data_IF_939794851999
#
_entry.id   IF_939794851999
#
_cell.length_a   1.000
_cell.length_b   1.000
_cell.length_c   1.000
_cell.angle_alpha   90.00
_cell.angle_beta   90.00
_cell.angle_gamma   90.00
#
_symmetry.space_group_name_H-M   'P 1'
#
loop_
_entity.id
_entity.type
_entity.pdbx_description
1 polymer ?
#
# COMPACT_ATOMS: atom_id res chain seq x y z
N UNK A 1 1.63 34.75 12.08
CA UNK A 1 2.92 35.79 12.42
C UNK A 1 3.18 34.54 13.59
N UNK A 2 4.17 33.50 12.96
CA UNK A 2 4.47 32.19 13.71
C UNK A 2 5.95 33.09 13.77
N UNK A 3 6.80 32.61 15.16
CA UNK A 3 7.81 33.03 15.66
C UNK A 3 8.58 31.65 14.99
N UNK A 4 9.91 32.07 14.35
CA UNK A 4 10.94 31.07 13.73
C UNK A 4 11.87 31.01 15.22
N UNK A 5 11.47 29.47 15.59
CA UNK A 5 12.39 29.01 16.80
C UNK A 5 13.40 28.77 15.78
N UNK A 6 14.76 29.45 15.59
CA UNK A 6 16.12 28.75 15.48
C UNK A 6 16.23 27.32 16.29
N UNK A 7 16.07 26.37 15.49
CA UNK A 7 16.92 25.11 15.86
C UNK A 7 18.67 25.34 16.07
N UNK A 8 19.11 25.66 17.39
CA UNK A 8 20.51 25.61 17.62
C UNK A 8 20.65 23.89 17.68
N UNK A 9 22.10 23.67 17.21
CA UNK A 9 22.42 22.36 17.62
C UNK A 9 22.51 21.93 18.59
N UNK A 10 22.14 21.36 19.44
CA UNK A 10 22.20 20.25 20.59
C UNK A 10 21.72 19.19 21.31
N UNK A 11 21.95 18.43 21.56
CA UNK A 11 21.13 17.28 21.87
C UNK A 11 19.62 16.78 21.75
N UNK A 12 19.55 16.19 20.80
CA UNK A 12 18.06 16.17 21.02
C UNK A 12 17.61 14.86 21.31
N UNK A 13 16.86 14.98 22.91
CA UNK A 13 16.12 14.31 23.79
C UNK A 13 15.29 13.74 23.40
N UNK A 14 15.26 12.12 23.39
CA UNK A 14 13.98 10.91 22.52
C UNK A 14 13.48 11.19 23.92
N UNK A 15 11.72 10.88 23.52
CA UNK A 15 11.21 10.40 24.79
C UNK A 15 10.32 9.23 24.70
N UNK A 16 10.28 8.21 25.31
CA UNK A 16 9.65 6.63 25.64
C UNK A 16 8.23 6.83 26.31
N UNK A 17 7.19 6.64 25.45
CA UNK A 17 5.92 6.22 26.69
C UNK A 17 5.64 4.63 26.01
N UNK A 18 5.39 4.28 27.38
CA UNK A 18 4.83 2.57 27.26
C UNK A 18 3.34 3.21 26.86
N UNK A 19 2.72 2.46 25.89
CA UNK A 19 1.60 1.81 25.54
C UNK A 19 0.58 1.63 26.81
N UNK A 20 0.42 1.74 27.72
CA UNK A 20 -0.66 1.02 28.94
C UNK A 20 -1.80 1.06 28.99
N UNK A 21 -2.50 2.09 28.48
CA UNK A 21 -3.86 2.22 28.74
C UNK A 21 -4.54 2.21 27.51
N UNK A 22 -5.31 1.34 27.03
CA UNK A 22 -6.48 1.16 25.93
C UNK A 22 -7.00 -0.09 25.44
N UNK A 23 -8.05 -0.17 25.43
CA UNK A 23 -9.24 -1.48 25.66
C UNK A 23 -8.64 -2.36 24.32
N UNK A 24 -8.58 -3.31 24.81
CA UNK A 24 -7.88 -4.40 23.80
C UNK A 24 -9.78 -4.92 22.98
N UNK A 25 -9.29 -4.77 21.76
CA UNK A 25 -10.41 -5.67 21.11
C UNK A 25 -9.42 -6.61 20.14
N UNK A 26 -9.73 -7.81 21.20
CA UNK A 26 -9.22 -9.22 20.46
C UNK A 26 -9.11 -9.72 19.15
N UNK A 27 -9.97 -9.32 18.31
CA UNK A 27 -10.55 -9.73 16.88
C UNK A 27 -9.49 -9.65 15.95
N UNK A 28 -8.43 -8.38 16.25
CA UNK A 28 -7.10 -8.51 15.25
C UNK A 28 -6.24 -8.86 15.66
N UNK A 29 -6.05 -9.50 16.81
CA UNK A 29 -4.64 -9.34 17.62
C UNK A 29 -3.37 -11.03 16.90
N UNK A 30 -2.65 -11.53 16.29
CA UNK A 30 -1.71 -11.61 15.64
C UNK A 30 -1.26 -12.38 17.36
N UNK A 31 -1.44 -13.93 17.04
CA UNK A 31 -1.02 -14.82 18.32
C UNK A 31 0.40 -14.72 18.03
N UNK A 32 1.24 -14.66 19.10
CA UNK A 32 2.30 -15.20 19.30
C UNK A 32 3.19 -16.27 18.19
N UNK A 33 2.12 -17.40 18.31
CA UNK A 33 2.93 -18.08 17.04
C UNK A 33 2.91 -17.39 15.67
N UNK A 34 1.87 -17.04 15.39
CA UNK A 34 1.76 -16.41 13.83
C UNK A 34 3.10 -15.31 14.01
N UNK A 35 3.42 -14.55 14.90
CA UNK A 35 4.05 -13.22 15.01
C UNK A 35 5.53 -14.18 14.80
N UNK A 36 5.96 -15.35 15.12
CA UNK A 36 7.12 -16.13 16.01
C UNK A 36 7.67 -16.26 14.29
N UNK A 37 6.27 -17.14 13.60
CA UNK A 37 6.30 -17.25 12.41
C UNK A 37 7.01 -16.87 11.27
N UNK A 38 6.30 -15.68 11.27
CA UNK A 38 6.62 -14.53 10.12
C UNK A 38 7.85 -13.37 10.28
N UNK A 39 8.13 -13.41 11.87
CA UNK A 39 9.24 -12.42 12.27
C UNK A 39 10.51 -13.43 12.16
N UNK A 40 10.43 -14.83 11.97
CA UNK A 40 11.61 -15.69 12.14
C UNK A 40 12.66 -15.93 11.14
N UNK A 41 11.66 -15.49 9.79
CA UNK A 41 12.55 -15.69 8.43
C UNK A 41 13.68 -14.56 8.01
N UNK A 42 14.73 -14.59 8.69
CA UNK A 42 16.11 -13.36 8.60
C UNK A 42 16.11 -12.29 8.62
N UNK A 43 17.09 -11.70 9.47
CA UNK A 43 18.06 -10.92 9.58
C UNK A 43 18.77 -10.56 10.89
N UNK A 44 20.20 -10.48 10.67
CA UNK A 44 20.65 -9.84 12.26
C UNK A 44 20.75 -10.47 13.38
N UNK A 45 20.66 -11.60 14.05
CA UNK A 45 20.26 -11.41 15.57
C UNK A 45 21.61 -11.83 16.25
N UNK A 46 22.08 -10.86 17.19
CA UNK A 46 22.57 -11.56 18.37
C UNK A 46 21.53 -12.34 18.78
N UNK A 47 22.18 -13.47 19.87
CA UNK A 47 21.17 -14.16 20.57
C UNK A 47 19.86 -13.48 21.28
N UNK A 48 20.36 -12.37 21.68
CA UNK A 48 19.57 -11.00 22.25
C UNK A 48 18.34 -10.23 21.98
N UNK A 49 18.51 -10.22 20.86
CA UNK A 49 17.78 -9.20 20.05
C UNK A 49 17.36 -9.41 18.20
N UNK A 50 16.27 -8.89 18.45
CA UNK A 50 15.63 -9.39 17.22
C UNK A 50 15.24 -7.83 16.40
N UNK A 51 16.10 -7.41 15.23
CA UNK A 51 15.73 -5.88 14.74
C UNK A 51 15.41 -6.40 13.26
N UNK A 52 14.42 -5.36 12.99
CA UNK A 52 13.32 -5.30 11.79
C UNK A 52 12.53 -4.24 11.36
N UNK A 53 12.91 -4.00 10.29
CA UNK A 53 11.95 -2.75 9.70
C UNK A 53 10.66 -2.95 9.52
N UNK A 54 9.59 -2.40 9.97
CA UNK A 54 8.36 -2.52 9.88
C UNK A 54 7.38 -1.60 8.95
N UNK A 55 6.42 -1.75 8.09
CA UNK A 55 6.14 -0.45 7.11
C UNK A 55 4.39 -0.51 7.23
N UNK A 56 4.01 0.19 8.21
CA UNK A 56 2.40 0.66 8.02
C UNK A 56 2.04 1.39 6.67
N UNK A 57 0.92 0.46 5.62
CA UNK A 57 1.02 1.02 4.74
C UNK A 57 -0.57 2.24 4.66
N UNK A 58 -1.34 1.88 5.66
CA UNK A 58 -2.61 2.89 5.79
C UNK A 58 -2.24 3.80 6.81
N UNK A 59 -3.00 4.82 6.22
CA UNK A 59 -3.48 6.25 6.91
C UNK A 59 -3.96 5.66 8.19
N UNK A 60 -4.97 4.94 8.17
CA UNK A 60 -5.71 4.66 9.80
C UNK A 60 -5.06 3.96 10.78
N UNK A 61 -3.63 3.23 10.23
CA UNK A 61 -2.64 2.62 11.20
C UNK A 61 -1.64 4.01 11.71
N UNK A 62 -1.51 4.52 10.65
CA UNK A 62 -0.72 5.76 11.27
C UNK A 62 -1.43 7.02 11.63
N UNK A 63 -2.64 7.05 11.65
CA UNK A 63 -3.59 7.76 12.76
C UNK A 63 -3.64 7.09 14.66
N UNK A 64 -3.53 5.89 14.30
CA UNK A 64 -3.70 5.42 15.47
C UNK A 64 -2.39 5.30 15.98
N UNK A 65 -1.37 5.09 15.62
CA UNK A 65 -0.07 5.07 16.41
C UNK A 65 0.47 6.68 16.82
N UNK A 66 0.10 7.54 15.59
CA UNK A 66 0.15 9.05 16.04
C UNK A 66 -0.67 9.27 17.36
N UNK A 67 -1.90 8.88 17.58
CA UNK A 67 -2.56 8.97 18.96
C UNK A 67 -2.11 7.67 19.86
N UNK A 68 -0.91 7.09 19.84
CA UNK A 68 -0.63 6.18 20.56
C UNK A 68 -1.16 4.99 21.05
N UNK A 69 -2.21 4.18 20.43
CA UNK A 69 -2.61 3.20 20.03
C UNK A 69 -1.83 2.63 19.26
N UNK A 70 -0.95 1.60 19.88
CA UNK A 70 0.03 0.71 19.24
C UNK A 70 0.05 -0.68 19.11
N UNK A 71 -1.98 -1.08 19.32
CA UNK A 71 -2.13 -2.20 18.97
C UNK A 71 -2.54 -2.48 17.35
N UNK A 72 -2.11 -1.72 16.46
CA UNK A 72 -2.19 -1.84 15.68
C UNK A 72 -0.83 -2.19 14.48
N UNK A 73 0.00 -2.47 15.50
CA UNK A 73 1.79 -2.85 15.56
C UNK A 73 1.89 -4.75 16.13
N UNK A 74 2.00 -5.29 15.01
CA UNK A 74 2.19 -6.95 15.16
C UNK A 74 3.31 -7.29 15.63
N UNK A 75 3.18 -6.23 17.24
CA UNK A 75 4.34 -7.10 17.91
C UNK A 75 4.26 -7.16 19.60
N UNK A 76 5.06 -7.72 20.22
CA UNK A 76 5.02 -8.30 21.72
C UNK A 76 4.80 -6.64 22.57
N UNK A 77 3.97 -6.36 22.89
CA UNK A 77 4.35 -5.45 23.88
C UNK A 77 5.05 -4.16 23.71
N UNK A 78 4.33 -3.59 22.75
CA UNK A 78 4.90 -2.30 22.12
C UNK A 78 5.71 -1.26 22.59
N UNK A 79 6.52 -0.72 23.10
CA UNK A 79 7.05 0.55 23.66
C UNK A 79 7.65 1.93 22.47
N UNK A 80 7.09 2.76 22.33
CA UNK A 80 6.61 3.71 21.42
C UNK A 80 8.23 5.18 22.22
N UNK A 81 9.28 5.34 20.75
CA UNK A 81 9.86 6.16 20.97
C UNK A 81 9.59 7.47 20.16
N UNK A 82 9.07 8.39 20.66
CA UNK A 82 8.78 9.85 20.11
C UNK A 82 9.82 10.22 20.25
N UNK A 83 10.52 10.69 18.81
CA UNK A 83 10.98 11.57 17.94
C UNK A 83 10.44 12.61 17.25
N UNK A 84 11.40 13.50 16.25
CA UNK A 84 10.83 13.98 15.69
C UNK A 84 10.10 13.56 14.67
N UNK A 85 10.38 12.27 13.90
CA UNK A 85 9.64 11.88 12.81
C UNK A 85 8.34 11.13 13.19
N UNK A 86 8.03 11.05 14.72
CA UNK A 86 6.60 11.33 15.41
C UNK A 86 5.80 11.90 15.10
N UNK A 87 6.82 13.36 16.03
CA UNK A 87 5.81 14.55 15.86
C UNK A 87 5.34 14.82 14.18
N UNK A 88 6.37 14.89 13.21
CA UNK A 88 5.86 14.90 11.96
C UNK A 88 4.37 13.80 11.44
N UNK A 89 4.62 12.68 11.74
CA UNK A 89 3.40 12.03 12.01
C UNK A 89 2.24 12.61 12.26
N UNK A 90 2.22 13.56 13.42
CA UNK A 90 1.22 13.82 14.61
C UNK A 90 0.86 14.76 13.52
N UNK A 91 1.66 15.81 13.02
CA UNK A 91 0.98 17.10 12.39
C UNK A 91 0.94 16.73 10.88
N UNK A 92 1.06 15.56 10.20
CA UNK A 92 0.76 14.95 8.97
C UNK A 92 -1.40 14.34 9.38
N UNK A 93 -1.11 13.42 10.59
CA UNK A 93 -2.47 12.50 11.05
C UNK A 93 -3.57 13.49 11.75
N UNK A 94 -2.61 14.80 12.05
CA UNK A 94 -4.14 15.67 12.55
C UNK A 94 -5.20 16.02 11.35
N UNK A 95 -6.03 15.19 11.55
CA UNK A 95 -7.45 16.12 11.02
C UNK A 95 -8.93 15.95 12.29
N UNK A 96 -9.51 16.94 11.71
CA UNK A 96 -10.76 17.17 12.26
C UNK A 96 -11.88 16.65 11.84
N UNK A 97 -11.72 15.86 10.89
CA UNK A 97 -12.91 14.75 10.24
C UNK A 97 -12.60 13.29 10.83
N UNK A 98 -11.33 12.98 10.92
CA UNK A 98 -11.69 11.56 11.70
C UNK A 98 -11.72 10.86 10.63
N UNK A 99 -11.69 10.98 9.26
CA UNK A 99 -12.25 9.82 8.74
C UNK A 99 -11.09 9.18 8.02
N UNK A 100 -11.04 7.72 7.26
CA UNK A 100 -10.05 7.02 6.30
C UNK A 100 -9.99 7.58 5.57
N UNK A 101 -8.83 7.86 5.07
CA UNK A 101 -8.32 8.30 3.81
C UNK A 101 -7.61 7.18 2.50
N UNK A 102 -9.31 7.13 1.60
CA UNK A 102 -8.52 6.30 0.41
C UNK A 102 -7.51 6.88 -0.26
N UNK A 103 -7.07 5.82 -1.45
CA UNK A 103 -6.26 6.34 -2.43
C UNK A 103 -6.99 6.82 -3.60
N UNK A 104 -8.37 7.13 -3.46
CA UNK A 104 -9.36 6.96 -4.49
C UNK A 104 -10.13 8.12 -3.79
N UNK A 105 -10.56 9.04 -4.66
CA UNK A 105 -11.62 9.82 -4.55
C UNK A 105 -12.88 10.07 -5.54
N UNK A 106 -13.67 9.92 -6.03
CA UNK A 106 -14.65 10.17 -7.14
C UNK A 106 -15.04 12.22 -7.16
N UNK A 107 -14.63 11.91 -8.97
CA UNK A 107 -14.69 12.86 -9.74
C UNK A 107 -16.27 12.69 -10.50
N UNK A 108 -16.21 13.73 -11.48
CA UNK A 108 -17.34 13.81 -12.12
C UNK A 108 -17.73 12.56 -13.10
N UNK A 109 -18.81 12.64 -13.21
CA UNK A 109 -19.38 11.46 -14.52
C UNK A 109 -19.43 12.00 -15.80
N UNK A 110 -19.09 11.02 -16.88
CA UNK A 110 -18.72 11.54 -18.06
C UNK A 110 -19.74 10.33 -18.93
N UNK A 111 -20.24 10.51 -20.23
CA UNK A 111 -21.32 9.67 -21.11
C UNK A 111 -20.00 8.70 -21.71
N UNK A 112 -18.99 9.17 -21.76
CA UNK A 112 -17.59 8.41 -22.98
C UNK A 112 -16.17 9.60 -22.77
N UNK A 113 -15.33 8.46 -23.38
CA UNK A 113 -14.14 9.22 -23.60
C UNK A 113 -13.63 10.27 -24.25
N UNK A 114 -14.77 10.54 -25.26
CA UNK A 114 -14.63 11.38 -26.05
C UNK A 114 -15.27 12.97 -26.18
N UNK A 115 -16.52 12.54 -25.08
CA UNK A 115 -16.90 13.71 -24.37
C UNK A 115 -16.14 14.23 -23.24
N UNK A 116 -15.08 13.18 -22.53
CA UNK A 116 -14.22 14.02 -21.49
C UNK A 116 -13.10 14.23 -22.13
N UNK A 117 -12.06 14.01 -23.16
CA UNK A 117 -11.83 15.06 -23.75
C UNK A 117 -11.60 16.18 -24.72
N UNK A 118 -13.08 16.17 -24.64
CA UNK A 118 -13.44 17.87 -25.26
C UNK A 118 -13.67 18.46 -23.99
N UNK A 119 -13.74 18.42 -23.03
CA UNK A 119 -13.85 18.92 -21.70
C UNK A 119 -12.28 19.61 -20.56
N UNK A 120 -11.47 18.29 -21.10
CA UNK A 120 -10.39 18.52 -20.84
C UNK A 120 -9.57 17.87 -21.97
N UNK A 121 -9.23 18.79 -22.84
CA UNK A 121 -7.97 18.18 -24.02
C UNK A 121 -6.78 17.82 -23.46
N UNK A 122 -6.48 17.96 -22.44
CA UNK A 122 -4.87 17.85 -21.90
C UNK A 122 -4.80 16.44 -21.39
N UNK A 123 -5.84 15.79 -21.58
CA UNK A 123 -5.84 14.59 -20.77
C UNK A 123 -5.06 13.31 -21.97
N UNK A 124 -4.29 12.73 -21.32
CA UNK A 124 -3.98 11.55 -22.26
C UNK A 124 -4.36 10.24 -22.26
N UNK A 125 -4.35 9.67 -23.30
CA UNK A 125 -5.33 8.12 -23.44
C UNK A 125 -4.07 6.97 -22.79
N UNK A 126 -4.23 6.33 -21.73
CA UNK A 126 -3.64 5.28 -21.80
C UNK A 126 -3.36 4.04 -22.64
N UNK A 127 -2.61 4.56 -23.74
CA UNK A 127 -2.07 3.66 -24.49
C UNK A 127 -2.05 2.44 -24.03
N UNK A 128 -2.83 1.00 -24.50
CA UNK A 128 -2.16 0.18 -25.11
C UNK A 128 -2.47 -0.73 -22.89
N UNK A 129 -2.80 0.12 -22.51
CA UNK A 129 -3.24 -0.81 -20.85
C UNK A 129 -2.23 -1.21 -20.35
N UNK A 130 -1.07 -0.46 -20.60
CA UNK A 130 0.60 -0.77 -19.48
C UNK A 130 0.94 -0.03 -19.00
N UNK A 131 1.98 0.06 -17.86
CA UNK A 131 2.50 1.15 -17.10
C UNK A 131 2.09 1.15 -15.75
N UNK A 132 1.71 1.88 -15.26
CA UNK A 132 1.15 2.40 -13.56
C UNK A 132 -0.25 2.34 -13.71
N UNK A 133 -0.49 2.65 -14.91
CA UNK A 133 -2.18 2.79 -14.89
C UNK A 133 -3.49 1.96 -15.99
N UNK A 134 -2.98 0.56 -15.83
CA UNK A 134 -3.66 -0.10 -16.62
C UNK A 134 -4.94 -0.60 -16.63
N UNK A 135 -5.61 0.28 -15.75
CA UNK A 135 -7.22 -0.11 -15.36
C UNK A 135 -7.73 1.49 -16.23
N UNK A 136 -7.05 2.58 -15.83
CA UNK A 136 -7.65 3.58 -16.37
C UNK A 136 -7.82 4.08 -17.97
N UNK A 137 -8.90 4.23 -18.78
CA UNK A 137 -8.93 4.88 -19.82
C UNK A 137 -8.13 6.00 -20.24
N UNK A 138 -7.95 6.90 -19.55
CA UNK A 138 -7.70 8.58 -19.60
C UNK A 138 -6.54 8.49 -18.38
N UNK A 139 -5.51 9.63 -18.15
CA UNK A 139 -4.91 10.43 -16.91
C UNK A 139 -4.86 11.87 -17.64
N UNK A 140 -5.22 12.49 -15.98
CA UNK A 140 -4.77 13.99 -16.09
C UNK A 140 -4.06 14.61 -15.22
N UNK A 141 -3.55 15.55 -15.27
CA UNK A 141 -3.14 16.27 -13.61
C UNK A 141 -4.59 17.22 -13.27
N UNK A 142 -4.82 17.77 -11.79
CA UNK A 142 -6.11 18.06 -11.58
C UNK A 142 -5.24 19.59 -11.90
N UNK A 143 -6.61 20.25 -11.78
CA UNK A 143 -5.90 21.96 -11.58
C UNK A 143 -5.96 22.31 -10.33
N UNK A 144 -5.27 23.59 -9.93
CA UNK A 144 -4.85 23.59 -8.36
C UNK A 144 -6.15 23.91 -7.97
N UNK A 145 -7.32 24.43 -8.45
CA UNK A 145 -8.50 24.63 -7.73
C UNK A 145 -9.29 23.50 -7.48
N UNK A 146 -9.25 22.37 -8.06
CA UNK A 146 -9.12 20.54 -7.72
C UNK A 146 -8.83 20.39 -6.40
N UNK A 147 -7.50 20.67 -6.42
CA UNK A 147 -5.91 20.40 -5.27
C UNK A 147 -6.49 20.69 -4.03
N UNK A 148 -7.00 22.36 -4.74
CA UNK A 148 -7.44 22.97 -3.49
C UNK A 148 -9.02 21.80 -2.61
N UNK A 149 -9.67 22.26 -3.24
CA UNK A 149 -11.00 21.22 -2.59
C UNK A 149 -10.79 20.32 -2.51
N UNK A 150 -9.88 19.32 -3.03
CA UNK A 150 -9.42 17.93 -2.67
C UNK A 150 -8.87 17.90 -0.71
N UNK A 151 -7.81 19.04 -0.74
CA UNK A 151 -7.47 19.24 0.32
C UNK A 151 -8.28 19.86 1.65
N UNK A 152 -9.49 20.07 1.49
CA UNK A 152 -10.33 20.58 2.33
C UNK A 152 -10.49 19.02 3.23
N UNK A 153 -10.51 17.95 2.85
CA UNK A 153 -10.68 16.46 2.93
C UNK A 153 -9.29 15.82 3.05
N UNK A 154 -8.12 15.66 2.61
CA UNK A 154 -7.07 15.20 2.52
C UNK A 154 -6.00 15.80 2.74
N UNK A 155 -5.87 15.27 4.28
CA UNK A 155 -4.53 15.84 5.07
C UNK A 155 -3.11 15.94 4.55
N UNK A 156 -3.33 14.99 3.50
CA UNK A 156 -1.57 14.88 2.59
C UNK A 156 -1.50 15.62 1.84
N UNK A 157 -2.48 15.64 0.96
CA UNK A 157 -3.19 17.01 -0.33
C UNK A 157 -2.57 18.55 0.35
N UNK A 158 -3.23 18.64 1.26
CA UNK A 158 -3.38 19.83 2.10
C UNK A 158 -1.75 19.84 2.43
N UNK A 159 -0.98 19.45 3.30
CA UNK A 159 0.44 19.29 3.51
C UNK A 159 1.51 19.50 1.98
N UNK A 160 1.10 18.89 1.12
CA UNK A 160 1.62 18.94 0.35
C UNK A 160 1.93 20.44 -0.99
N UNK A 161 0.35 20.72 -0.43
CA UNK A 161 0.08 21.88 -1.32
C UNK A 161 0.53 23.12 -0.06
N UNK A 162 0.97 23.44 1.02
CA UNK A 162 0.88 24.64 1.91
C UNK A 162 2.22 24.43 1.87
N UNK A 163 3.23 23.17 1.79
CA UNK A 163 4.86 22.91 1.33
C UNK A 163 4.93 23.51 -0.38
N UNK A 164 4.09 23.85 -1.14
CA UNK A 164 4.47 24.11 -2.43
C UNK A 164 4.94 22.51 -3.04
N UNK A 165 4.38 21.60 -2.91
CA UNK A 165 5.24 20.58 -3.70
C UNK A 165 4.30 19.80 -4.92
N UNK A 166 3.72 20.21 -5.11
CA UNK A 166 2.85 20.55 -6.34
C UNK A 166 3.76 21.22 -7.59
N UNK A 167 4.34 22.35 -7.26
CA UNK A 167 5.21 23.26 -7.99
C UNK A 167 6.31 22.14 -8.99
N UNK A 168 6.54 20.73 -8.04
CA UNK A 168 7.77 20.02 -8.38
C UNK A 168 7.17 18.49 -8.55
N UNK A 169 6.28 17.98 -7.82
CA UNK A 169 5.95 16.56 -7.99
C UNK A 169 4.29 16.48 -7.97
N UNK A 170 3.76 15.97 -8.82
CA UNK A 170 2.26 15.75 -8.78
C UNK A 170 1.81 15.39 -7.05
N UNK A 171 0.80 15.99 -6.97
CA UNK A 171 -0.10 15.40 -6.00
C UNK A 171 -0.91 14.79 -5.91
N UNK A 172 -1.71 14.88 -7.43
CA UNK A 172 -2.29 13.49 -7.48
C UNK A 172 -2.68 13.59 -9.19
N UNK A 173 -3.39 12.46 -9.48
CA UNK A 173 -3.78 12.39 -11.15
C UNK A 173 -5.46 12.40 -10.92
N UNK A 174 -5.71 12.58 -12.12
CA UNK A 174 -7.01 12.15 -12.38
C UNK A 174 -7.35 11.16 -13.10
N UNK A 175 -7.75 9.81 -12.94
CA UNK A 175 -7.92 9.00 -14.08
C UNK A 175 -9.77 8.50 -14.23
N UNK A 176 -9.80 8.23 -15.46
CA UNK A 176 -11.03 7.77 -15.60
C UNK A 176 -11.14 6.30 -15.91
N UNK A 177 -12.54 5.74 -15.55
CA UNK A 177 -12.65 4.48 -15.79
C UNK A 177 -14.40 3.98 -16.60
N UNK A 178 -14.31 2.89 -16.75
CA UNK A 178 -15.61 2.82 -17.28
C UNK A 178 -16.62 1.92 -15.56
N UNK A 179 -17.61 2.16 -14.94
CA UNK A 179 -18.01 1.59 -13.98
C UNK A 179 -19.68 0.41 -14.36
N UNK A 180 -19.24 -0.64 -15.24
CA UNK A 180 -20.40 -0.89 -15.83
C UNK A 180 -22.00 -1.51 -14.84
N UNK A 181 -21.05 -1.78 -13.43
CA UNK A 181 -22.01 -2.13 -11.96
C UNK A 181 -23.23 -1.33 -12.24
N UNK A 182 -22.95 0.08 -12.35
CA UNK A 182 -23.33 1.48 -11.38
C UNK A 182 -24.70 1.92 -13.24
N UNK A 183 -24.36 1.51 -14.15
CA UNK A 183 -24.76 2.19 -15.44
C UNK A 183 -24.36 3.82 -15.81
N UNK A 184 -23.01 3.62 -15.48
CA UNK A 184 -21.88 5.27 -15.32
C UNK A 184 -21.43 4.60 -16.25
N UNK A 185 -21.14 5.71 -17.67
CA UNK A 185 -20.62 4.90 -19.00
C UNK A 185 -19.13 5.49 -18.49
N UNK A 186 -18.62 6.55 -18.00
CA UNK A 186 -17.42 6.61 -17.77
C UNK A 186 -17.37 7.94 -16.43
N UNK A 187 -16.53 7.24 -15.31
CA UNK A 187 -16.36 8.33 -14.38
C UNK A 187 -14.97 8.49 -13.78
N UNK A 188 -14.67 10.19 -12.90
CA UNK A 188 -13.29 10.21 -13.06
C UNK A 188 -13.11 9.95 -11.54
N UNK A 189 -11.50 9.21 -10.98
CA UNK A 189 -11.68 9.26 -10.08
C UNK A 189 -10.13 9.92 -9.67
N UNK A 190 -9.82 10.57 -8.34
CA UNK A 190 -8.47 10.98 -7.96
C UNK A 190 -7.58 9.86 -7.54
N UNK A 191 -6.02 9.86 -8.43
CA UNK A 191 -5.44 9.32 -8.00
C UNK A 191 -4.70 9.66 -7.14
N UNK A 192 -4.54 9.50 -5.68
CA UNK A 192 -3.89 9.61 -4.59
C UNK A 192 -2.23 8.92 -3.98
N UNK A 193 -1.31 9.87 -3.88
CA UNK A 193 -0.20 9.12 -3.39
C UNK A 193 -0.61 9.13 -2.24
N UNK A 194 0.17 7.40 -1.49
CA UNK A 194 -0.04 6.99 -0.60
C UNK A 194 0.67 7.25 1.00
N UNK A 195 0.92 6.83 1.93
CA UNK A 195 1.59 7.42 3.34
C UNK A 195 2.20 6.36 3.72
N UNK A 196 3.64 5.99 3.70
CA UNK A 196 4.13 4.65 4.69
C UNK A 196 4.56 5.73 5.57
N UNK A 197 4.68 4.86 6.99
CA UNK A 197 5.02 4.97 8.20
C UNK A 197 6.41 4.13 7.84
N UNK A 198 7.71 4.21 8.51
CA UNK A 198 8.56 3.26 8.40
C UNK A 198 9.10 3.01 9.57
N UNK A 199 9.12 2.14 10.59
CA UNK A 199 9.43 1.92 11.94
C UNK A 199 10.19 1.00 11.83
N UNK A 200 11.96 1.20 12.57
CA UNK A 200 12.59 0.03 13.21
C UNK A 200 11.93 -0.58 14.43
N UNK A 201 11.74 -2.06 14.41
CA UNK A 201 11.32 -2.12 15.95
C UNK A 201 12.68 -3.50 16.00
N UNK A 202 12.61 -2.79 17.94
CA UNK A 202 13.71 -3.98 18.46
C UNK A 202 13.26 -4.74 19.05
N UNK A 203 13.29 -5.91 19.30
CA UNK A 203 12.70 -6.67 20.56
C UNK A 203 13.81 -7.37 21.42
N UNK A 204 13.75 -7.22 22.59
CA UNK A 204 14.61 -7.78 23.39
C UNK A 204 14.17 -9.62 23.28
N UNK A 205 14.74 -10.42 23.39
CA UNK A 205 14.70 -12.12 23.02
C UNK A 205 15.17 -12.83 23.85
N UNK A 206 16.14 -11.83 24.81
CA UNK A 206 17.13 -12.54 26.21
C UNK A 206 16.24 -12.89 27.36
N UNK A 207 16.33 -13.32 28.26
CA UNK A 207 15.56 -13.98 29.47
C UNK A 207 15.80 -12.69 30.44
N UNK A 208 16.47 -11.86 30.09
CA UNK A 208 16.87 -10.80 31.08
C UNK A 208 16.85 -9.46 30.73
N UNK A 209 16.33 -8.05 31.64
CA UNK A 209 16.05 -6.68 31.11
C UNK A 209 17.06 -6.42 30.07
N UNK A 210 17.16 -5.28 28.98
CA UNK A 210 17.88 -4.66 28.34
C UNK A 210 17.53 -3.48 28.60
N UNK A 211 18.82 -2.43 28.41
CA UNK A 211 18.95 -0.72 28.21
C UNK A 211 19.22 -0.30 27.30
N UNK A 212 18.54 -0.01 26.56
CA UNK A 212 18.95 1.06 25.07
C UNK A 212 19.57 2.08 25.56
N UNK A 213 21.09 2.63 25.10
CA UNK A 213 21.66 3.33 25.29
C UNK A 213 21.85 4.85 24.51
N UNK A 214 21.89 4.16 23.33
CA UNK A 214 22.19 5.61 22.10
C UNK A 214 21.73 4.19 20.99
N UNK A 215 21.31 5.24 19.70
CA UNK A 215 21.14 4.91 18.58
C UNK A 215 22.05 6.02 17.69
N UNK A 216 23.11 4.86 16.77
CA UNK A 216 24.07 5.89 16.15
C UNK A 216 23.11 5.55 14.65
N UNK A 217 23.07 6.89 14.03
CA UNK A 217 22.43 6.96 12.46
C UNK A 217 23.04 7.81 11.26
N UNK A 218 22.91 7.96 10.32
CA UNK A 218 22.31 8.71 9.31
C UNK A 218 21.26 9.59 9.17
N UNK A 219 21.45 10.69 9.50
CA UNK A 219 19.94 11.69 9.44
C UNK A 219 19.81 12.75 8.73
N UNK A 220 18.55 12.65 8.09
CA UNK A 220 18.28 13.81 6.73
C UNK A 220 17.55 14.84 7.83
N UNK A 221 17.74 15.75 8.27
CA UNK A 221 16.39 17.17 9.02
C UNK A 221 16.07 17.47 8.36
N UNK A 222 14.57 17.41 7.95
CA UNK A 222 13.46 18.62 6.99
C UNK A 222 12.39 18.52 7.77
N UNK A 223 11.88 19.83 7.27
CA UNK A 223 10.23 20.09 7.61
C UNK A 223 9.78 19.92 6.05
N UNK A 224 10.18 19.44 5.39
CA UNK A 224 9.16 19.47 4.20
C UNK A 224 8.83 18.06 3.74
N UNK A 225 8.76 17.96 2.10
CA UNK A 225 9.08 16.89 1.30
C UNK A 225 9.85 17.13 0.80
N UNK A 226 10.77 16.09 0.57
CA UNK A 226 11.97 15.72 0.00
C UNK A 226 12.32 14.59 -1.26
N UNK A 227 13.19 14.84 -1.60
CA UNK A 227 13.13 13.16 -2.32
C UNK A 227 14.06 12.11 -1.76
N UNK A 228 14.02 11.61 -1.38
CA UNK A 228 14.57 10.26 -0.46
C UNK A 228 16.14 9.87 -1.06
N UNK A 229 16.18 10.08 -2.56
CA UNK A 229 17.54 9.90 -2.72
C UNK A 229 18.10 10.84 -3.08
N UNK A 230 17.87 12.26 -2.95
CA UNK A 230 18.75 13.39 -2.40
C UNK A 230 18.90 14.04 -1.24
N UNK A 231 18.54 12.89 -0.66
CA UNK A 231 19.07 13.59 1.24
C UNK A 231 19.89 13.63 2.06
N UNK A 232 20.64 14.95 2.25
CA UNK A 232 21.78 14.85 2.54
C UNK A 232 21.83 14.25 3.88
N UNK A 233 21.85 13.08 4.30
CA UNK A 233 22.41 12.28 5.42
C UNK A 233 23.60 13.29 6.25
N UNK A 234 23.43 13.30 7.81
CA UNK A 234 24.72 13.57 8.45
C UNK A 234 24.67 12.64 9.90
N UNK A 235 25.80 12.31 9.88
CA UNK A 235 26.05 11.32 11.49
C UNK A 235 25.38 12.18 12.57
N UNK A 236 24.28 11.59 13.34
CA UNK A 236 24.09 11.97 14.70
C UNK A 236 23.49 10.85 15.23
N UNK A 237 23.88 10.65 16.73
CA UNK A 237 23.83 9.83 17.83
C UNK A 237 23.00 10.56 18.66
N UNK A 238 21.70 9.64 18.74
CA UNK A 238 20.09 10.02 19.27
C UNK A 238 20.72 9.24 21.01
N UNK A 239 20.66 9.66 22.00
CA UNK A 239 20.57 9.07 23.26
C UNK A 239 18.73 8.52 23.36
N UNK A 240 19.06 7.82 23.67
CA UNK A 240 17.43 6.72 24.27
C UNK A 240 17.75 6.75 25.43
N UNK A 241 16.03 6.83 26.16
CA UNK A 241 15.35 6.91 27.72
C UNK A 241 16.43 5.14 28.19
N UNK A 242 17.12 5.50 29.09
CA UNK A 242 16.94 4.34 29.62
C UNK A 242 16.10 3.63 30.65
N UNK A 243 15.18 3.16 29.97
CA UNK A 243 14.20 2.72 30.33
C UNK A 243 14.65 0.84 30.24
N UNK A 244 14.39 -0.18 31.54
CA UNK A 244 14.49 -1.46 31.53
C UNK A 244 13.42 -2.31 30.43
N UNK A 245 14.20 -2.66 29.29
CA UNK A 245 13.02 -3.34 28.39
C UNK A 245 13.43 -4.93 28.65
N UNK A 246 11.75 -5.19 29.06
CA UNK A 246 11.76 -6.86 29.43
C UNK A 246 11.86 -7.62 28.49
N UNK A 247 12.13 -8.87 28.58
CA UNK A 247 11.58 -9.70 27.91
C UNK A 247 10.63 -9.98 27.01
N UNK A 248 10.83 -10.10 25.39
CA UNK A 248 9.61 -10.19 24.50
C UNK A 248 8.54 -8.45 24.66
N UNK A 249 9.39 -7.42 25.30
CA UNK A 249 9.03 -6.39 25.03
C UNK A 249 9.59 -5.84 23.61
N UNK A 250 8.98 -4.99 22.62
CA UNK A 250 9.43 -4.36 21.29
C UNK A 250 9.55 -3.02 21.59
N UNK A 251 10.81 -2.52 21.15
CA UNK A 251 10.89 -1.13 21.04
C UNK A 251 10.49 -0.67 20.00
N UNK A 252 9.77 0.54 19.71
CA UNK A 252 9.07 0.96 18.12
C UNK A 252 9.70 2.26 17.92
N UNK A 253 10.77 2.55 16.56
CA UNK A 253 11.36 3.77 17.19
C UNK A 253 10.30 4.02 15.10
N UNK A 254 9.95 5.26 15.23
CA UNK A 254 9.48 6.15 13.69
C UNK A 254 10.96 6.59 13.27
N UNK A 255 11.06 6.30 11.93
CA UNK A 255 12.61 6.42 11.29
C UNK A 255 12.17 7.20 9.99
N UNK A 256 11.38 7.02 9.56
CA UNK A 256 10.65 7.74 8.19
C UNK A 256 9.19 7.64 8.15
N UNK A 257 8.84 8.99 7.18
CA UNK A 257 7.58 9.23 6.58
C UNK A 257 7.88 8.94 5.21
N UNK A 258 7.55 8.27 4.40
CA UNK A 258 7.86 8.00 2.75
C UNK A 258 6.32 8.03 2.21
N UNK A 259 5.91 9.08 0.90
CA UNK A 259 5.03 9.11 0.47
C UNK A 259 5.19 8.64 -0.64
N UNK A 260 4.25 7.90 -1.16
CA UNK A 260 4.46 6.55 -2.36
C UNK A 260 4.55 7.25 -3.34
N UNK A 261 5.07 6.70 -4.71
CA UNK A 261 4.66 7.34 -6.23
C UNK A 261 3.05 7.38 -6.33
N UNK A 262 2.69 8.03 -7.40
CA UNK A 262 1.12 8.10 -7.32
C UNK A 262 0.83 6.97 -8.44
N UNK A 263 -0.46 6.32 -8.18
CA UNK A 263 -0.47 4.42 -8.74
C UNK A 263 0.14 3.47 -7.78
N UNK A 264 0.46 3.57 -6.60
CA UNK A 264 1.40 2.91 -5.72
C UNK A 264 2.39 2.68 -5.53
N UNK A 265 3.23 1.62 -5.88
CA UNK A 265 4.32 0.81 -5.82
C UNK A 265 3.82 -0.37 -6.84
N UNK A 266 5.07 -1.08 -7.01
CA UNK A 266 5.06 -2.42 -7.68
C UNK A 266 5.69 -3.22 -6.81
N UNK A 267 4.93 -4.10 -5.77
CA UNK A 267 5.41 -5.15 -4.76
C UNK A 267 5.02 -6.29 -5.50
N UNK A 268 6.32 -7.30 -4.93
CA UNK A 268 6.07 -9.18 -5.14
C UNK A 268 5.82 -9.35 -3.71
N UNK A 269 4.68 -10.50 -3.65
CA UNK A 269 4.11 -10.91 -2.43
C UNK A 269 5.02 -12.09 -2.26
N UNK A 270 5.89 -12.29 -1.24
CA UNK A 270 7.25 -13.36 -0.44
C UNK A 270 5.82 -14.17 0.48
N UNK A 271 5.18 -13.72 1.24
CA UNK A 271 4.02 -14.13 2.25
C UNK A 271 3.68 -13.21 2.60
N UNK A 272 2.01 -14.18 3.20
CA UNK A 272 0.97 -13.30 3.55
C UNK A 272 -0.29 -13.88 4.46
N UNK A 273 -0.46 -13.12 5.99
CA UNK A 273 -0.84 -13.79 6.91
C UNK A 273 -2.00 -12.90 6.59
N UNK A 274 -3.34 -13.17 6.44
CA UNK A 274 -4.55 -11.94 6.10
C UNK A 274 -5.36 -12.52 7.88
N UNK A 275 -5.69 -11.47 8.28
CA UNK A 275 -6.60 -11.85 9.33
C UNK A 275 -8.02 -10.74 8.79
N UNK A 276 -9.22 -11.53 8.76
CA UNK A 276 -10.29 -11.43 8.46
C UNK A 276 -11.03 -11.00 9.62
N UNK A 277 -11.58 -10.11 10.05
CA UNK A 277 -12.73 -9.73 11.28
C UNK A 277 -14.35 -9.37 10.84
N UNK A 278 -15.39 -9.86 11.64
CA UNK A 278 -16.72 -8.77 11.21
C UNK A 278 -16.33 -7.36 10.82
N UNK A 279 -16.04 -7.14 9.34
CA UNK A 279 -16.57 -6.11 8.65
C UNK A 279 -16.10 -5.96 7.09
N UNK A 280 -15.99 -4.58 6.92
CA UNK A 280 -15.73 -4.82 5.26
C UNK A 280 -14.09 -4.48 5.01
N UNK A 281 -13.38 -4.78 5.79
CA UNK A 281 -11.60 -4.64 5.77
C UNK A 281 -11.12 -6.06 6.35
N UNK A 282 -10.15 -6.18 6.18
CA UNK A 282 -9.72 -7.05 7.05
C UNK A 282 -7.83 -6.55 7.02
N UNK A 283 -6.97 -7.10 8.17
CA UNK A 283 -5.75 -6.69 8.39
C UNK A 283 -4.65 -7.73 7.75
N UNK A 284 -3.80 -7.40 6.79
CA UNK A 284 -2.77 -8.41 6.95
C UNK A 284 -0.97 -8.14 7.00
N UNK A 285 -0.31 -9.23 7.34
CA UNK A 285 0.90 -8.84 7.50
C UNK A 285 1.44 -9.53 6.05
N UNK A 286 2.14 -8.63 5.61
CA UNK A 286 2.92 -9.13 4.48
C UNK A 286 4.58 -9.09 4.24
N UNK A 287 5.03 -10.29 3.77
CA UNK A 287 6.32 -9.89 3.49
C UNK A 287 6.53 -9.62 2.11
N UNK A 288 7.03 -8.60 1.66
CA UNK A 288 6.81 -8.24 0.23
C UNK A 288 8.26 -7.58 -0.24
N UNK A 289 8.30 -7.47 -1.44
CA UNK A 289 9.80 -7.07 -2.52
C UNK A 289 9.21 -6.05 -3.20
N UNK A 290 9.55 -4.61 -2.89
CA UNK A 290 9.03 -3.49 -4.07
C UNK A 290 10.62 -3.12 -4.46
N UNK A 291 9.95 -2.73 -5.83
CA UNK A 291 10.84 -2.03 -6.64
C UNK A 291 12.17 -0.91 -5.97
N UNK A 292 13.33 -0.89 -5.92
CA UNK A 292 14.27 0.15 -5.79
C UNK A 292 14.14 1.17 -6.94
N UNK A 293 13.37 1.05 -7.53
CA UNK A 293 13.18 2.76 -8.87
C UNK A 293 11.92 3.19 -8.00
N UNK A 294 10.95 2.42 -7.51
CA UNK A 294 10.25 3.75 -7.05
C UNK A 294 10.34 4.05 -5.55
N UNK A 295 11.76 3.55 -5.04
CA UNK A 295 11.88 4.54 -3.92
C UNK A 295 12.26 5.36 -3.85
N UNK A 296 13.42 5.42 -5.15
CA UNK A 296 13.77 7.28 -5.89
C UNK A 296 12.90 8.28 -5.90
N UNK A 297 11.66 7.41 -6.37
CA UNK A 297 10.55 8.10 -6.73
C UNK A 297 9.41 8.70 -5.19
N UNK A 298 9.73 7.90 -4.37
CA UNK A 298 9.23 8.62 -3.08
C UNK A 298 9.87 9.68 -2.51
N UNK A 299 9.33 10.59 -1.46
CA UNK A 299 9.44 11.50 -1.06
C UNK A 299 9.31 11.26 0.48
N UNK A 300 10.16 11.80 1.53
CA UNK A 300 10.06 11.58 2.81
C UNK A 300 9.56 12.88 3.28
N UNK A 301 9.03 12.70 4.43
CA UNK A 301 8.05 14.07 4.77
C UNK A 301 8.73 14.33 6.53
N UNK A 302 9.12 15.71 6.22
CA UNK A 302 10.16 15.70 7.53
C UNK A 302 11.33 15.06 8.10
N UNK A 303 11.67 14.92 9.29
CA UNK A 303 12.66 13.96 9.72
C UNK A 303 13.08 12.25 8.60
N UNK A 304 14.47 12.42 7.95
CA UNK A 304 14.37 10.60 8.09
C UNK A 304 15.73 10.03 8.55
N UNK A 305 15.25 9.21 9.45
CA UNK A 305 16.53 8.42 10.17
C UNK A 305 16.70 7.12 9.63
N UNK A 306 18.26 7.11 8.74
CA UNK A 306 18.71 5.69 8.92
C UNK A 306 19.99 4.86 9.84
N UNK A 307 18.92 4.84 10.71
CA UNK A 307 19.88 3.66 12.06
C UNK A 307 20.94 2.74 11.37
N UNK A 308 21.96 3.29 12.11
CA UNK A 308 23.60 2.39 11.60
C UNK A 308 23.66 1.50 12.86
N UNK A 309 23.61 1.65 14.09
CA UNK A 309 23.91 0.70 14.84
C UNK A 309 23.28 1.42 16.32
N UNK A 310 22.83 -0.13 17.29
CA UNK A 310 22.10 0.29 18.36
C UNK A 310 23.06 0.12 19.78
N UNK A 311 23.37 0.76 20.57
CA UNK A 311 24.44 0.91 21.76
C UNK A 311 22.90 0.41 22.89
N UNK A 312 23.21 -1.06 23.67
CA UNK A 312 22.86 -1.30 24.62
C UNK A 312 23.46 -1.88 26.04
N UNK A 313 22.80 -2.00 27.14
CA UNK A 313 23.16 -2.41 28.48
C UNK A 313 22.51 -3.75 28.42
N UNK A 314 23.21 -5.09 28.81
CA UNK A 314 22.81 -6.34 29.17
C UNK A 314 23.41 -7.18 30.06
N UNK A 315 23.08 -7.24 31.24
CA UNK A 315 23.62 -7.95 32.24
C UNK A 315 25.19 -7.01 33.09
N UNK A 316 24.76 -6.03 33.13
CA UNK A 316 25.91 -4.96 33.72
C UNK A 316 27.23 -4.62 32.45
N UNK A 317 27.06 -5.31 31.40
CA UNK A 317 27.85 -5.02 30.16
C UNK A 317 27.14 -4.28 28.96
N UNK A 318 28.11 -3.29 28.12
CA UNK A 318 28.17 -2.98 27.64
C UNK A 318 28.09 -3.42 25.62
N UNK A 319 27.02 -3.53 25.04
CA UNK A 319 27.04 -4.23 23.51
C UNK A 319 26.25 -3.03 22.91
N UNK A 320 27.08 -3.36 21.19
CA UNK A 320 26.35 -2.55 20.17
C UNK A 320 25.67 -3.61 19.43
N UNK A 321 25.41 -3.53 18.54
CA UNK A 321 24.64 -4.47 17.16
C UNK A 321 24.63 -3.25 16.19
N UNK A 322 24.79 -3.74 14.80
CA UNK A 322 24.78 -3.24 13.81
C UNK A 322 23.42 -3.35 13.44
N UNK A 323 22.70 -2.07 12.38
CA UNK A 323 21.42 -2.28 12.45
C UNK A 323 21.71 -2.17 10.91
N UNK A 324 20.97 -3.01 9.89
CA UNK A 324 21.01 -3.01 8.39
C UNK A 324 20.46 -1.79 8.23
N UNK A 325 20.73 -1.41 6.73
CA UNK A 325 19.81 -0.28 5.99
C UNK A 325 18.18 -0.71 5.58
N UNK A 326 17.72 -0.01 5.55
CA UNK A 326 16.41 -0.24 5.27
C UNK A 326 15.91 -0.36 3.72
N UNK A 327 15.38 -1.72 3.05
CA UNK A 327 15.37 -2.59 2.00
C UNK A 327 14.03 -3.00 1.39
N UNK A 328 13.77 -2.16 0.63
CA UNK A 328 12.22 -1.72 0.21
C UNK A 328 12.34 -3.37 -0.70
N UNK A 329 13.09 -4.20 -1.22
CA UNK A 329 13.20 -5.20 -1.83
C UNK A 329 12.94 -6.72 -0.32
N UNK A 330 12.92 -6.20 0.78
CA UNK A 330 12.55 -7.17 1.75
C UNK A 330 12.02 -6.30 3.29
N UNK A 331 10.78 -5.71 2.84
CA UNK A 331 9.93 -5.08 3.68
C UNK A 331 8.66 -5.89 4.01
N UNK A 332 8.73 -5.70 5.85
CA UNK A 332 7.52 -6.52 6.26
C UNK A 332 6.52 -5.46 6.50
N UNK A 333 5.54 -5.80 5.88
CA UNK A 333 4.18 -4.82 5.69
C UNK A 333 3.02 -5.29 6.33
N UNK A 334 2.50 -3.62 7.27
CA UNK A 334 0.99 -4.13 7.56
C UNK A 334 0.26 -2.79 6.70
N UNK A 335 -1.04 -3.52 6.59
CA UNK A 335 -1.93 -3.34 5.79
C UNK A 335 -3.43 -3.38 5.86
N UNK A 336 -4.33 -2.37 5.64
CA UNK A 336 -5.64 -2.91 5.51
C UNK A 336 -6.49 -3.10 4.28
N UNK A 337 -7.05 -3.93 3.75
CA UNK A 337 -7.62 -4.12 2.68
C UNK A 337 -9.03 -4.36 2.88
N UNK A 338 -9.79 -3.80 1.66
CA UNK A 338 -11.11 -4.01 1.66
C UNK A 338 -11.50 -5.48 1.38
N UNK A 339 -12.35 -6.28 1.90
CA UNK A 339 -13.36 -7.33 1.29
C UNK A 339 -14.23 -6.79 0.68
N UNK A 340 -13.69 -6.41 -0.79
CA UNK A 340 -14.80 -6.55 -2.53
C UNK A 340 -14.39 -6.94 -3.05
N UNK A 341 -15.67 -7.90 -3.88
CA UNK A 341 -15.39 -8.49 -5.13
C UNK A 341 -16.58 -7.90 -5.94
N UNK A 342 -15.63 -7.77 -7.50
CA UNK A 342 -16.30 -7.10 -8.59
C UNK A 342 -16.98 -7.83 -9.81
N UNK A 343 -15.38 -8.23 -10.13
CA UNK A 343 -15.69 -9.04 -11.59
C UNK A 343 -14.36 -9.61 -12.08
N UNK A 344 -14.51 -10.89 -12.19
CA UNK A 344 -13.25 -11.88 -13.02
C UNK A 344 -12.93 -10.51 -14.19
N UNK A 345 -11.34 -10.39 -14.44
CA UNK A 345 -10.49 -9.63 -15.02
C UNK A 345 -10.19 -10.75 -16.13
N UNK A 346 -9.76 -10.00 -17.68
CA UNK A 346 -9.71 -10.30 -18.46
C UNK A 346 -8.43 -9.97 -19.29
N UNK A 347 -7.77 -10.32 -19.29
CA UNK A 347 -6.42 -10.16 -19.78
C UNK A 347 -5.92 -10.82 -21.61
N UNK A 348 -5.51 -10.07 -22.39
CA UNK A 348 -4.83 -10.71 -23.86
C UNK A 348 -3.74 -10.69 -23.50
N UNK A 349 -2.68 -11.67 -24.50
CA UNK A 349 -1.32 -12.06 -24.30
C UNK A 349 -0.83 -12.23 -25.63
N UNK A 350 -0.13 -11.48 -26.31
CA UNK A 350 0.52 -11.85 -27.37
C UNK A 350 1.87 -11.89 -27.19
N UNK A 351 3.03 -10.98 -27.15
CA UNK A 351 4.01 -10.99 -26.41
C UNK A 351 4.19 -10.31 -24.98
N UNK A 352 3.06 -9.92 -24.48
CA UNK A 352 3.46 -9.48 -23.31
C UNK A 352 1.97 -9.27 -22.98
N UNK A 353 1.36 -10.07 -21.45
CA UNK A 353 0.15 -9.69 -21.10
C UNK A 353 -0.43 -8.15 -21.24
N UNK A 354 -1.59 -7.76 -21.64
CA UNK A 354 -2.33 -6.46 -21.16
C UNK A 354 -3.62 -6.77 -21.00
N UNK A 355 -3.78 -5.74 -20.07
CA UNK A 355 -5.06 -6.08 -19.13
C UNK A 355 -6.26 -5.40 -20.01
N UNK A 356 -7.53 -5.80 -20.62
CA UNK A 356 -8.57 -5.28 -21.33
C UNK A 356 -9.65 -5.03 -20.74
N UNK A 357 -10.70 -5.41 -19.87
CA UNK A 357 -12.31 -5.27 -19.10
C UNK A 357 -12.49 -6.48 -17.85
N UNK A 358 -12.68 -5.95 -16.91
CA UNK A 358 -13.84 -6.68 -16.46
C UNK A 358 -14.75 -7.82 -17.20
N UNK A 359 -15.13 -8.79 -16.87
CA UNK A 359 -15.99 -9.78 -17.56
C UNK A 359 -17.13 -10.14 -16.82
N UNK A 360 -18.10 -10.47 -17.19
CA UNK A 360 -19.78 -10.50 -16.32
C UNK A 360 -19.77 -9.43 -15.77
N UNK A 361 -20.16 -8.01 -15.92
CA UNK A 361 -20.82 -6.88 -15.20
C UNK A 361 -21.52 -7.47 -14.32
N UNK A 362 -22.78 -7.20 -14.85
CA UNK A 362 -24.06 -7.94 -14.11
C UNK A 362 -24.45 -9.47 -13.19
N UNK A 363 -22.85 -9.83 -13.34
CA UNK A 363 -22.70 -11.46 -12.88
C UNK A 363 -22.54 -11.55 -11.15
N UNK A 364 -23.08 -10.29 -10.88
CA UNK A 364 -23.16 -10.59 -9.12
C UNK A 364 -24.54 -11.51 -8.69
N UNK A 365 -23.93 -12.53 -7.84
CA UNK A 365 -25.13 -13.79 -7.51
C UNK A 365 -25.88 -14.38 -8.45
N UNK A 366 -25.75 -14.00 -9.58
CA UNK A 366 -26.99 -14.06 -11.23
C UNK A 366 -26.06 -14.59 -12.31
N UNK A 367 -26.93 -15.39 -12.57
CA UNK A 367 -25.71 -15.81 -14.22
C UNK A 367 -26.33 -14.91 -15.43
N UNK A 368 -25.00 -14.19 -16.32
CA UNK A 368 -25.35 -13.83 -17.22
C UNK A 368 -24.33 -14.21 -18.37
N UNK A 369 -24.61 -13.43 -19.42
CA UNK A 369 -23.59 -13.64 -20.70
C UNK A 369 -22.66 -12.57 -20.88
N UNK A 370 -21.55 -12.64 -21.47
CA UNK A 370 -20.94 -11.90 -22.25
C UNK A 370 -19.91 -12.54 -23.08
N UNK A 371 -19.51 -11.56 -24.16
CA UNK A 371 -18.85 -12.21 -25.61
C UNK A 371 -17.76 -10.97 -25.65
N UNK A 372 -16.74 -11.08 -25.96
CA UNK A 372 -15.82 -10.60 -26.70
C UNK A 372 -15.39 -11.02 -28.22
N UNK A 373 -14.28 -10.11 -28.99
CA UNK A 373 -13.73 -10.70 -30.02
C UNK A 373 -12.10 -10.66 -30.21
N UNK A 374 -11.33 -11.87 -30.18
CA UNK A 374 -10.16 -11.66 -30.35
C UNK A 374 -9.27 -10.83 -30.86
N UNK A 375 -8.69 -10.04 -30.80
CA UNK A 375 -7.91 -8.69 -32.17
C UNK A 375 -7.02 -9.19 -32.37
N UNK A 376 -5.80 -8.35 -33.59
CA UNK A 376 -4.92 -9.06 -34.21
C UNK A 376 -3.92 -9.14 -33.09
N UNK A 377 -2.90 -10.12 -33.55
CA UNK A 377 -1.72 -10.97 -33.04
C UNK A 377 -2.00 -11.04 -31.30
N UNK A 378 -2.92 -11.30 -31.11
CA UNK A 378 -3.33 -11.87 -29.70
C UNK A 378 -3.44 -13.53 -29.65
N UNK A 379 -2.64 -14.36 -28.91
CA UNK A 379 -2.40 -15.80 -29.05
C UNK A 379 -3.06 -16.54 -28.02
N UNK A 380 -3.21 -15.76 -26.38
CA UNK A 380 -3.96 -15.75 -26.17
C UNK A 380 -4.90 -15.07 -24.89
N UNK A 381 -5.79 -15.49 -24.21
CA UNK A 381 -6.64 -14.81 -23.31
C UNK A 381 -6.43 -15.21 -22.08
N UNK A 382 -6.53 -14.64 -21.19
CA UNK A 382 -6.97 -15.38 -19.72
C UNK A 382 -8.04 -14.48 -19.10
N UNK A 383 -8.56 -15.25 -17.65
CA UNK A 383 -9.58 -14.72 -17.07
C UNK A 383 -8.45 -15.16 -15.73
N UNK A 384 -9.15 -14.34 -14.76
CA UNK A 384 -8.45 -14.13 -13.38
C UNK A 384 -9.30 -13.58 -12.28
N UNK A 385 -9.16 -14.35 -10.98
CA UNK A 385 -10.25 -13.92 -10.15
C UNK A 385 -8.96 -13.51 -9.15
N UNK A 386 -9.19 -12.04 -9.03
CA UNK A 386 -8.00 -11.56 -8.77
C UNK A 386 -8.66 -10.26 -7.19
N UNK A 387 -9.85 -10.73 -7.28
CA UNK A 387 -10.90 -9.82 -5.86
C UNK A 387 -11.19 -10.67 -4.46
N UNK A 388 -11.27 -10.85 -3.58
CA UNK A 388 -12.21 -11.20 -2.88
C UNK A 388 -13.82 -11.80 -2.85
N UNK A 389 -13.52 -12.90 -4.34
CA UNK A 389 -14.94 -13.12 -4.94
C UNK A 389 -14.47 -14.71 -5.25
N UNK A 390 -15.25 -15.42 -5.72
CA UNK A 390 -15.10 -16.75 -6.58
C UNK A 390 -16.39 -16.59 -7.84
N UNK A 391 -15.35 -16.31 -8.94
CA UNK A 391 -16.23 -16.96 -10.10
C UNK A 391 -16.54 -18.47 -10.59
N UNK A 392 -17.57 -18.21 -11.04
CA UNK A 392 -18.16 -19.61 -11.48
C UNK A 392 -18.78 -19.39 -13.24
N UNK A 393 -17.80 -19.91 -14.08
CA UNK A 393 -17.96 -20.04 -15.40
C UNK A 393 -18.79 -21.48 -15.81
N UNK A 394 -19.93 -21.08 -15.89
CA UNK A 394 -21.43 -22.22 -16.30
C UNK A 394 -20.37 -23.23 -17.36
N UNK A 395 -20.18 -21.95 -18.79
CA UNK A 395 -19.91 -22.57 -20.31
C UNK A 395 -19.15 -21.60 -20.64
N UNK A 396 -18.15 -21.85 -21.76
CA UNK A 396 -17.29 -21.09 -22.57
C UNK A 396 -17.24 -21.67 -23.51
N UNK A 397 -17.41 -20.91 -24.83
CA UNK A 397 -17.75 -21.32 -25.97
C UNK A 397 -16.49 -20.49 -26.97
N UNK A 398 -15.45 -21.15 -28.03
CA UNK A 398 -14.92 -20.15 -28.96
C UNK A 398 -15.48 -20.53 -30.53
N UNK A 399 -16.01 -19.82 -30.54
CA UNK A 399 -16.19 -19.93 -32.41
C UNK A 399 -17.78 -21.14 -32.49
N UNK A 400 -18.45 -20.76 -31.49
CA UNK A 400 -19.25 -21.62 -30.85
C UNK A 400 -19.14 -22.93 -30.38
N UNK A 401 -17.83 -23.18 -30.13
CA UNK A 401 -17.49 -24.75 -29.91
C UNK A 401 -16.98 -24.60 -28.26
N UNK A 402 -17.80 -25.63 -27.50
CA UNK A 402 -18.10 -25.54 -25.69
C UNK A 402 -16.68 -25.98 -25.51
N UNK A 403 -15.45 -24.99 -25.21
CA UNK A 403 -14.29 -25.14 -24.69
C UNK A 403 -14.30 -25.61 -23.10
N UNK A 404 -14.74 -24.79 -22.48
CA UNK A 404 -14.83 -25.27 -21.15
C UNK A 404 -16.14 -24.91 -20.72
N UNK A 405 -16.39 -25.93 -19.57
CA UNK A 405 -17.96 -26.08 -18.27
C UNK A 405 -17.27 -26.12 -16.86
N UNK A 406 -18.21 -25.61 -16.71
CA UNK A 406 -17.84 -25.49 -15.10
C UNK A 406 -16.49 -25.36 -14.44
N UNK A 407 -16.11 -24.32 -14.81
CA UNK A 407 -15.07 -23.70 -14.20
C UNK A 407 -14.91 -23.10 -12.79
N UNK A 408 -14.42 -23.01 -11.88
CA UNK A 408 -14.30 -22.20 -10.58
C UNK A 408 -13.19 -21.75 -10.67
N UNK A 409 -13.12 -20.43 -10.05
CA UNK A 409 -11.75 -19.95 -9.72
C UNK A 409 -11.92 -18.77 -8.33
N UNK A 410 -11.20 -19.00 -7.43
CA UNK A 410 -10.89 -18.36 -6.38
C UNK A 410 -10.42 -17.46 -6.32
N UNK A 411 -10.09 -16.07 -5.53
CA UNK A 411 -9.51 -15.29 -5.72
C UNK A 411 -7.78 -15.75 -5.46
N UNK A 412 -6.69 -15.28 -6.88
CA UNK A 412 -5.64 -15.56 -7.12
C UNK A 412 -5.52 -16.63 -8.39
N UNK A 413 -6.71 -17.46 -8.71
CA UNK A 413 -6.57 -18.08 -9.46
C UNK A 413 -7.15 -17.54 -10.93
N UNK A 414 -6.44 -18.64 -12.03
CA UNK A 414 -6.70 -18.04 -13.38
C UNK A 414 -6.30 -19.00 -14.69
N UNK A 415 -7.27 -18.59 -15.20
CA UNK A 415 -7.49 -19.41 -16.76
C UNK A 415 -7.11 -18.89 -17.95
N UNK A 416 -6.11 -19.98 -18.60
CA UNK A 416 -6.13 -19.50 -19.76
C UNK A 416 -6.34 -20.35 -21.05
N UNK A 417 -6.71 -19.09 -22.27
CA UNK A 417 -7.20 -20.25 -23.60
C UNK A 417 -6.34 -19.40 -25.10
N UNK A 418 -5.92 -20.42 -26.00
CA UNK A 418 -5.16 -20.45 -26.86
C UNK A 418 -6.62 -19.72 -28.03
N UNK A 419 -6.22 -18.56 -28.78
CA UNK A 419 -7.57 -18.17 -29.59
C UNK A 419 -6.28 -17.77 -31.01
N UNK A 420 -7.09 -17.43 -31.94
CA UNK A 420 -6.66 -16.59 -33.17
C UNK A 420 -7.22 -15.31 -33.33
N UNK A 421 -6.67 -14.55 -34.03
CA UNK A 421 -7.33 -13.40 -34.16
C UNK A 421 -8.83 -13.41 -34.68
N UNK A 422 -9.62 -12.51 -34.58
CA UNK A 422 -11.13 -12.68 -35.21
C UNK A 422 -11.87 -13.86 -34.32
N UNK A 423 -11.72 -15.05 -33.71
CA UNK A 423 -12.42 -15.81 -32.79
C UNK A 423 -13.13 -14.61 -31.73
N UNK A 424 -14.72 -15.49 -31.96
CA UNK A 424 -15.52 -14.79 -31.03
C UNK A 424 -15.54 -15.79 -29.92
N UNK A 425 -15.37 -15.30 -28.53
CA UNK A 425 -15.37 -15.99 -27.50
C UNK A 425 -16.84 -15.56 -26.88
N UNK A 426 -18.07 -16.26 -26.42
CA UNK A 426 -19.08 -16.14 -25.33
C UNK A 426 -18.60 -16.76 -24.33
N UNK A 427 -19.00 -16.25 -22.89
CA UNK A 427 -19.02 -17.00 -21.59
C UNK A 427 -20.50 -17.19 -21.33
N UNK A 428 -20.29 -18.05 -20.52
CA UNK A 428 -21.94 -17.55 -19.70
C UNK A 428 -21.23 -18.11 -17.97
N UNK A 429 -21.76 -17.18 -16.75
CA UNK A 429 -21.07 -17.64 -15.45
C UNK A 429 -21.80 -16.49 -14.33
N UNK A 430 -21.50 -16.21 -13.27
CA UNK A 430 -21.54 -15.68 -12.31
C UNK A 430 -20.69 -15.51 -11.09
N UNK A 431 -20.07 -14.67 -10.63
CA UNK A 431 -19.32 -14.26 -9.46
C UNK A 431 -19.88 -14.50 -8.50
N UNK A 432 -19.81 -14.59 -7.05
CA UNK A 432 -20.24 -14.70 -5.54
C UNK A 432 -19.08 -14.06 -5.07
N UNK A 433 -19.62 -12.41 -4.23
CA UNK A 433 -18.74 -12.00 -3.58
C UNK A 433 -18.69 -12.08 -1.58
N UNK A 434 -17.28 -12.45 -1.34
CA UNK A 434 -17.37 -13.35 -0.19
C UNK A 434 -18.38 -12.12 0.95
N UNK A 435 -18.52 -11.03 0.51
CA UNK A 435 -19.06 -10.27 0.95
C UNK A 435 -19.75 -9.32 0.26
N UNK A 436 -20.84 -8.53 0.90
CA UNK A 436 -21.82 -7.09 0.11
C UNK A 436 -20.66 -6.24 0.27
N UNK A 437 -20.40 -5.72 -0.50
CA UNK A 437 -19.14 -4.06 -0.75
C UNK A 437 -20.64 -2.97 -0.08
N UNK A 438 -20.44 -2.70 1.28
CA UNK A 438 -21.94 -1.25 1.33
C UNK A 438 -20.90 -0.05 1.82
N UNK A 439 -19.19 0.16 0.63
CA UNK A 439 -18.49 1.36 0.50
C UNK A 439 -18.77 2.00 -0.50
N UNK A 440 -19.08 3.59 0.09
CA UNK A 440 -19.39 4.18 -1.13
C UNK A 440 -17.67 4.39 -1.62
N UNK A 441 -16.54 3.95 -1.38
CA UNK A 441 -14.85 4.24 -1.93
C UNK A 441 -14.95 3.91 -3.12
N UNK A 442 -13.79 4.80 -4.11
CA UNK A 442 -14.12 4.30 -5.32
C UNK A 442 -12.69 3.22 -5.26
N UNK A 443 -12.45 2.59 -6.68
CA UNK A 443 -12.82 1.15 -7.14
C UNK A 443 -11.39 1.07 -7.61
N UNK A 444 -11.23 1.75 -8.24
CA UNK A 444 -10.33 2.40 -9.40
C UNK A 444 -9.05 2.30 -9.46
N UNK A 445 -8.77 2.94 -8.54
CA UNK A 445 -7.07 2.84 -7.67
C UNK A 445 -6.58 1.24 -6.93
N UNK A 446 -7.81 0.65 -6.77
CA UNK A 446 -7.23 -0.20 -6.10
C UNK A 446 -7.08 -1.02 -6.91
N UNK A 447 -8.25 -1.56 -7.54
CA UNK A 447 -8.29 -2.36 -9.38
C UNK A 447 -6.75 -2.28 -10.22
N UNK A 448 -6.48 -1.14 -10.18
CA UNK A 448 -5.46 -0.88 -11.00
C UNK A 448 -3.99 -1.46 -9.89
N UNK A 449 -3.74 -1.35 -8.82
CA UNK A 449 -3.22 -1.76 -8.05
C UNK A 449 -3.24 -3.57 -8.58
N UNK A 450 -3.82 -4.66 -8.09
CA UNK A 450 -4.23 -5.51 -8.45
C UNK A 450 -3.96 -5.83 -9.86
N UNK A 451 -4.10 -5.18 -10.82
CA UNK A 451 -3.91 -5.78 -12.02
C UNK A 451 -2.60 -5.41 -12.26
N UNK A 452 -1.96 -4.12 -11.76
CA UNK A 452 -0.50 -3.89 -11.95
C UNK A 452 0.59 -5.52 -11.45
N UNK A 453 0.11 -5.94 -9.86
CA UNK A 453 0.52 -6.86 -9.45
C UNK A 453 0.82 -8.14 -9.69
N UNK A 454 -0.69 -8.51 -10.96
CA UNK A 454 -0.92 -9.82 -11.42
C UNK A 454 0.05 -9.56 -12.76
N UNK A 455 0.01 -8.47 -13.47
CA UNK A 455 0.70 -8.60 -14.77
C UNK A 455 2.33 -8.24 -14.35
N UNK A 456 2.86 -7.75 -13.57
CA UNK A 456 4.12 -8.11 -13.13
C UNK A 456 4.52 -9.24 -12.18
N UNK A 457 4.00 -10.09 -11.72
CA UNK A 457 4.04 -11.62 -10.97
C UNK A 457 3.94 -12.70 -12.20
N UNK A 458 3.18 -12.02 -13.15
CA UNK A 458 3.85 -13.12 -14.55
C UNK A 458 4.91 -12.94 -15.77
N UNK A 459 5.11 -11.92 -15.53
CA UNK A 459 6.60 -11.22 -16.12
C UNK A 459 7.45 -11.99 -15.85
N UNK A 460 7.95 -12.39 -14.68
CA UNK A 460 9.22 -13.13 -13.90
C UNK A 460 8.87 -14.69 -13.95
N UNK A 461 7.99 -15.12 -14.86
CA UNK A 461 7.60 -16.91 -15.06
C UNK A 461 8.12 -16.95 -16.42
N UNK A 462 8.63 -15.64 -17.52
CA UNK A 462 9.13 -15.92 -18.49
C UNK A 462 10.22 -16.02 -18.66
N UNK A 463 11.28 -16.45 -17.73
CA UNK A 463 12.81 -15.65 -17.47
C UNK A 463 13.18 -17.19 -17.30
N UNK A 464 12.09 -18.40 -17.03
CA UNK A 464 13.01 -19.68 -16.87
C UNK A 464 12.92 -20.99 -18.08
#
# INVERSE_FOLDING_TARGET
MFNKQKIDSGDESINIQAGRDVHINSHFQFSLEELKAFLNESQTSLPELSIKYLVSQTFDDLIAIANRNLEVIPVMNPLLVENNVFTSLQELTRSDSGRYRDLGKYGNNFNSVEDYLKEYPEAEIVEGRQGRFPYFDTIRSPEFEELEKLSEDDPLTRAMLDHKVHEKFPAALIGTYEHGCWGVPLIEEYILRGVWGVFLTITNNSDTNIIFEQLESETHLSQTFESTSKAALKSLAYTLPRAPIKPNETVVIPVSILITPIGGITTNEISRIPKFADGEWFRELSHQSGSPDDLEEMLSFGTLIAPKSIGFQSQNKKHSVDIHDFDITNMYTINRAWQCGSCPHLFFTSDQAVYIRELLPDGQNTTVSDSFTVPENVKQFTIAELEDETTYIDSLYINDVLTAKSLKLNTGDSVSFFVSSGDTVRLQGRYLTHRDSASDAPFGTYRNSLINDYLNSNRDLRIN
#
